data_IF_640607356811
#
_entry.id   IF_640607356811
#
_cell.length_a   1.000
_cell.length_b   1.000
_cell.length_c   1.000
_cell.angle_alpha   90.00
_cell.angle_beta   90.00
_cell.angle_gamma   90.00
#
_symmetry.space_group_name_H-M   'P 1'
#
loop_
_entity.id
_entity.type
_entity.pdbx_description
1 polymer ?
#
# COMPACT_ATOMS: atom_id res chain seq x y z
N UNK A 1 -10.53 -11.01 12.59
CA UNK A 1 -9.96 -9.56 11.53
C UNK A 1 -9.87 -10.23 10.30
N UNK A 2 -9.62 -9.36 9.51
CA UNK A 2 -9.53 -9.42 7.52
C UNK A 2 -8.18 -10.30 7.67
N UNK A 3 -7.64 -10.74 6.88
CA UNK A 3 -6.48 -11.82 6.68
C UNK A 3 -5.83 -10.34 6.12
N UNK A 4 -6.03 -9.75 5.52
CA UNK A 4 -5.00 -8.23 4.83
C UNK A 4 -4.28 -7.38 5.67
N UNK A 5 -5.33 -7.40 6.79
CA UNK A 5 -4.80 -6.63 7.72
C UNK A 5 -3.91 -7.01 9.10
N UNK A 6 -4.13 -8.26 9.21
CA UNK A 6 -2.91 -9.05 9.94
C UNK A 6 -1.91 -9.31 9.24
N UNK A 7 -1.64 -9.01 8.13
CA UNK A 7 -0.44 -9.27 7.13
C UNK A 7 0.41 -8.07 7.16
N UNK A 8 -0.55 -6.66 7.01
CA UNK A 8 0.00 -5.55 7.08
C UNK A 8 0.07 -5.06 8.51
N UNK A 9 -0.05 -5.95 9.51
CA UNK A 9 0.60 -5.68 11.09
C UNK A 9 1.88 -6.01 10.82
N UNK A 10 1.92 -7.21 10.40
CA UNK A 10 3.04 -8.05 10.54
C UNK A 10 4.31 -7.44 9.50
N UNK A 11 4.00 -6.97 8.64
CA UNK A 11 4.91 -6.08 8.01
C UNK A 11 5.49 -4.93 8.40
N UNK A 12 4.25 -3.90 9.01
CA UNK A 12 4.90 -3.05 9.81
C UNK A 12 5.90 -2.82 10.87
N UNK A 13 5.53 -4.22 12.00
CA UNK A 13 6.28 -4.83 12.60
C UNK A 13 7.81 -5.43 12.26
N UNK A 14 7.72 -6.07 11.45
CA UNK A 14 9.04 -6.19 10.37
C UNK A 14 9.80 -4.84 9.78
N UNK A 15 8.73 -3.57 9.71
CA UNK A 15 9.87 -2.67 9.66
C UNK A 15 10.43 -1.63 11.06
N UNK A 16 9.83 -1.95 12.02
CA UNK A 16 10.10 -1.34 13.40
C UNK A 16 11.30 -1.96 13.46
N UNK A 17 12.57 -0.70 13.40
CA UNK A 17 13.80 -1.49 13.50
C UNK A 17 14.68 -0.18 14.57
N UNK A 18 13.82 0.89 15.40
CA UNK A 18 14.31 1.50 16.03
C UNK A 18 14.09 3.00 15.67
N UNK A 19 14.50 2.94 14.11
CA UNK A 19 14.46 4.41 13.36
C UNK A 19 13.05 4.75 12.26
N UNK A 20 12.69 3.56 11.99
CA UNK A 20 11.91 3.48 10.74
C UNK A 20 10.39 4.24 11.37
N UNK A 21 10.08 3.42 12.59
CA UNK A 21 8.73 3.67 13.38
C UNK A 21 8.96 5.11 13.98
N UNK A 22 10.24 5.71 13.89
CA UNK A 22 10.23 7.02 14.35
C UNK A 22 9.76 8.53 13.18
N UNK A 23 9.98 7.75 12.03
CA UNK A 23 10.03 8.79 10.80
C UNK A 23 8.90 8.34 9.67
N UNK A 24 8.31 7.25 9.33
CA UNK A 24 7.81 6.98 8.67
C UNK A 24 6.61 5.50 9.38
N UNK A 25 5.72 5.21 8.27
CA UNK A 25 4.57 5.21 8.85
C UNK A 25 3.47 4.54 8.12
N UNK A 26 2.40 3.74 8.24
CA UNK A 26 1.24 3.65 7.55
C UNK A 26 0.26 4.43 7.76
N UNK A 27 -0.33 4.93 7.02
CA UNK A 27 -1.68 6.07 6.58
C UNK A 27 -2.86 6.20 6.40
N UNK A 28 -4.18 5.95 7.01
CA UNK A 28 -5.32 5.35 6.56
C UNK A 28 -6.52 6.85 6.80
N UNK A 29 -6.86 6.89 5.88
CA UNK A 29 -7.54 8.12 6.15
C UNK A 29 -8.58 8.17 5.18
N UNK A 30 -9.97 8.54 5.68
CA UNK A 30 -11.01 9.01 4.75
C UNK A 30 -10.73 10.20 3.58
N UNK A 31 -11.26 9.97 2.12
CA UNK A 31 -11.52 11.15 1.29
C UNK A 31 -12.58 11.55 1.47
N UNK A 32 -12.75 13.16 0.59
CA UNK A 32 -14.08 13.97 1.55
C UNK A 32 -14.67 13.44 0.20
N UNK A 33 -14.54 13.09 -0.46
CA UNK A 33 -15.72 11.74 -1.57
C UNK A 33 -15.33 10.28 -0.97
N UNK A 34 -17.16 9.79 -0.63
CA UNK A 34 -16.84 8.81 0.09
C UNK A 34 -15.80 7.58 -0.39
N UNK A 35 -14.76 7.35 0.10
CA UNK A 35 -13.80 6.42 -0.14
C UNK A 35 -12.77 6.77 1.12
N UNK A 36 -11.52 5.51 0.79
CA UNK A 36 -10.28 5.46 2.10
C UNK A 36 -9.14 5.92 1.01
N UNK A 37 -8.21 6.84 1.16
CA UNK A 37 -6.78 6.88 1.02
C UNK A 37 -5.96 6.09 2.03
N UNK A 38 -4.91 5.29 1.58
CA UNK A 38 -3.53 4.24 1.98
C UNK A 38 -2.63 4.60 1.75
N UNK A 39 -1.55 5.52 2.63
CA UNK A 39 -0.07 6.04 2.08
C UNK A 39 0.71 4.75 3.25
N UNK A 40 1.73 4.29 2.73
CA UNK A 40 2.54 3.30 3.29
C UNK A 40 3.85 4.13 2.80
N UNK A 41 4.70 4.71 3.98
CA UNK A 41 6.17 4.79 3.21
C UNK A 41 6.87 3.76 3.13
N UNK A 42 8.39 3.81 1.90
CA UNK A 42 9.24 2.81 1.49
C UNK A 42 10.18 3.17 1.92
N UNK A 43 10.14 4.63 1.70
CA UNK A 43 11.86 4.76 2.25
C UNK A 43 12.63 3.85 3.43
N UNK A 44 13.56 3.48 3.88
CA UNK A 44 14.35 2.59 4.70
C UNK A 44 13.51 1.17 4.75
N UNK A 45 12.83 0.77 3.81
CA UNK A 45 12.70 -0.56 3.14
C UNK A 45 12.86 -1.30 2.06
N UNK A 46 12.86 -2.36 1.91
CA UNK A 46 13.37 -3.53 0.67
C UNK A 46 12.83 -2.93 -0.88
N UNK A 47 11.73 -2.33 -0.27
CA UNK A 47 10.60 -1.26 -1.43
C UNK A 47 10.97 -0.21 -2.13
N UNK A 48 12.31 0.50 -1.57
CA UNK A 48 12.44 1.92 -1.65
C UNK A 48 12.52 2.15 -3.34
N UNK A 49 13.39 1.39 -3.97
CA UNK A 49 13.72 1.16 -5.42
C UNK A 49 13.26 0.18 -5.92
N UNK A 50 12.05 -0.65 -5.83
CA UNK A 50 10.94 -1.21 -6.72
C UNK A 50 10.45 -0.51 -7.37
N UNK A 51 10.39 -1.28 -8.72
CA UNK A 51 9.27 -0.71 -9.33
C UNK A 51 7.94 -1.69 -8.60
N UNK A 52 6.66 -0.65 -9.09
CA UNK A 52 5.47 -0.54 -8.95
C UNK A 52 4.78 0.17 -10.39
N UNK A 53 4.00 -1.32 -11.00
CA UNK A 53 2.74 -0.81 -11.69
C UNK A 53 2.00 -0.35 -11.77
N UNK A 54 1.66 0.64 -12.03
CA UNK A 54 0.59 1.79 -11.37
C UNK A 54 -0.76 0.10 -11.96
N UNK A 55 -2.16 0.56 -10.82
CA UNK A 55 -3.16 0.01 -11.13
C UNK A 55 -4.27 1.35 -11.13
N UNK A 56 -5.16 1.02 -11.65
CA UNK A 56 -6.05 1.96 -12.46
C UNK A 56 -7.17 1.13 -12.15
N UNK A 57 -8.21 1.32 -11.83
CA UNK A 57 -9.48 0.41 -12.05
C UNK A 57 -10.21 1.30 -11.76
N UNK A 58 -11.52 1.23 -12.72
CA UNK A 58 -12.78 2.58 -12.12
C UNK A 58 -14.14 1.82 -13.18
N UNK A 59 -14.86 1.43 -12.73
CA UNK A 59 -16.43 0.67 -13.07
C UNK A 59 -17.18 1.40 -12.94
N UNK A 60 -17.53 2.33 -11.84
CA UNK A 60 -18.28 3.29 -11.92
C UNK A 60 -17.81 4.12 -10.30
N UNK A 61 -18.65 5.27 -10.08
CA UNK A 61 -18.08 6.27 -9.21
C UNK A 61 -17.91 5.66 -7.64
N UNK A 62 -19.07 4.29 -7.48
CA UNK A 62 -19.24 3.23 -6.45
C UNK A 62 -18.08 2.09 -6.13
N UNK A 63 -17.26 1.99 -7.65
CA UNK A 63 -16.66 0.69 -7.93
C UNK A 63 -14.84 1.32 -8.71
N UNK A 64 -14.47 1.81 -7.69
CA UNK A 64 -13.18 2.26 -8.12
C UNK A 64 -12.12 2.38 -7.30
N UNK A 65 -10.36 2.13 -8.04
CA UNK A 65 -9.75 2.22 -6.96
C UNK A 65 -8.45 2.08 -7.68
N UNK A 66 -7.52 3.05 -7.13
CA UNK A 66 -6.08 3.33 -7.59
C UNK A 66 -4.92 3.28 -6.93
N UNK A 67 -4.00 2.77 -7.47
CA UNK A 67 -2.66 2.20 -6.42
C UNK A 67 -1.75 3.10 -7.43
N UNK A 68 -0.29 3.42 -6.75
CA UNK A 68 0.54 4.18 -7.19
C UNK A 68 1.56 4.04 -6.60
N UNK A 69 3.47 4.58 -7.26
CA UNK A 69 4.12 4.45 -5.84
C UNK A 69 5.24 6.08 -6.35
N UNK A 70 5.19 6.57 -5.50
CA UNK A 70 5.55 8.15 -6.06
C UNK A 70 6.19 8.88 -4.55
N UNK A 71 7.33 9.48 -4.70
CA UNK A 71 8.16 10.09 -3.45
C UNK A 71 8.89 8.95 -2.51
N UNK A 72 8.96 7.79 -2.76
CA UNK A 72 9.02 6.63 -2.02
C UNK A 72 7.86 5.99 -1.07
N UNK A 73 6.52 6.38 -1.31
CA UNK A 73 5.79 5.58 -0.97
C UNK A 73 4.64 4.90 -1.73
N UNK A 74 3.87 3.98 -1.10
CA UNK A 74 3.07 3.31 -2.04
C UNK A 74 1.16 4.92 -1.53
N UNK A 75 0.84 5.06 -2.68
CA UNK A 75 -0.81 5.46 -2.74
C UNK A 75 -1.43 4.16 -2.88
N UNK A 76 -2.59 4.08 -2.28
CA UNK A 76 -3.81 3.94 -2.52
C UNK A 76 -4.92 4.32 -2.37
N UNK A 77 -6.47 4.84 -2.96
CA UNK A 77 -7.05 5.66 -3.03
C UNK A 77 -8.59 4.62 -3.37
N UNK A 78 -9.40 4.29 -3.03
CA UNK A 78 -10.92 3.50 -3.20
C UNK A 78 -12.03 4.14 -2.79
N UNK A 79 -12.96 3.65 -3.63
CA UNK A 79 -14.29 3.39 -2.99
C UNK A 79 -14.25 2.92 -1.72
N UNK A 80 -15.15 3.21 -0.66
CA UNK A 80 -15.13 2.83 0.35
C UNK A 80 -15.17 1.50 0.86
N UNK A 81 -16.00 0.32 -0.13
CA UNK A 81 -15.50 -1.18 0.08
C UNK A 81 -14.27 -1.63 -0.45
N UNK A 82 -12.73 -0.98 -0.90
CA UNK A 82 -12.00 -1.51 -1.10
C UNK A 82 -10.57 -1.21 -0.15
N UNK A 83 -10.65 -0.95 0.78
CA UNK A 83 -9.55 -0.50 1.98
C UNK A 83 -8.88 -1.97 1.89
N UNK A 84 -9.55 -3.21 2.05
CA UNK A 84 -8.66 -4.61 1.82
C UNK A 84 -8.18 -5.12 0.86
N UNK A 85 -8.87 -4.70 -0.48
CA UNK A 85 -8.57 -4.82 -2.11
C UNK A 85 -7.13 -3.66 -2.18
N UNK A 86 -6.62 -2.48 -1.45
CA UNK A 86 -5.76 -1.84 -1.67
C UNK A 86 -4.39 -2.43 -1.11
N UNK A 87 -4.93 -3.18 0.86
CA UNK A 87 -3.63 -3.73 1.28
C UNK A 87 -3.24 -4.85 0.93
N UNK A 88 -4.20 -5.38 -0.16
CA UNK A 88 -3.45 -7.30 -0.81
C UNK A 88 -3.15 -6.61 -2.34
N UNK A 89 -3.21 -5.91 -2.63
CA UNK A 89 -2.42 -4.49 -3.78
C UNK A 89 -0.73 -4.70 -3.10
N UNK A 90 -0.91 -4.18 -2.16
CA UNK A 90 0.79 -3.85 -1.62
C UNK A 90 1.18 -4.77 -1.45
N UNK A 91 0.99 -5.71 -0.41
CA UNK A 91 1.21 -7.63 -0.13
C UNK A 91 1.70 -7.99 -1.06
N UNK A 92 0.83 -7.81 -1.67
CA UNK A 92 1.30 -8.94 -3.27
C UNK A 92 2.26 -8.40 -4.10
N UNK A 93 2.58 -7.01 -3.81
CA UNK A 93 3.73 -6.29 -4.67
C UNK A 93 5.18 -6.72 -3.54
N UNK A 94 4.66 -6.61 -2.31
CA UNK A 94 5.70 -6.87 -1.53
C UNK A 94 6.17 -8.15 -1.25
N UNK A 95 5.43 -9.20 -1.87
CA UNK A 95 5.84 -10.73 -2.06
C UNK A 95 6.16 -11.15 -3.29
N UNK A 96 5.80 -10.30 -4.33
CA UNK A 96 6.97 -10.69 -5.92
C UNK A 96 8.10 -10.80 -5.95
N UNK A 97 8.48 -11.27 -6.28
CA UNK A 97 10.11 -11.91 -5.98
C UNK A 97 10.42 -10.98 -7.42
N UNK A 98 11.70 -10.02 -7.06
CA UNK A 98 12.34 -9.00 -8.09
C UNK A 98 12.69 -10.49 -8.92
N UNK A 99 12.71 -10.48 -10.49
CA UNK A 99 12.77 -11.17 -11.86
C UNK A 99 14.23 -10.67 -11.94
N UNK A 100 14.88 -11.57 -11.33
CA UNK A 100 15.95 -11.79 -12.01
C UNK A 100 16.43 -11.54 -13.65
N UNK A 101 16.71 -10.34 -13.98
CA UNK A 101 16.79 -10.12 -15.52
C UNK A 101 18.16 -10.96 -15.39
N UNK A 102 18.05 -12.11 -16.00
CA UNK A 102 19.08 -13.05 -16.80
C UNK A 102 19.55 -12.66 -18.08
#
# INVERSE_FOLDING_TARGET
MSRSLEQLCQWYQSQCNRNWEQQYGIKIESLDNPGWFLEIDLAGTRLERREFRPIKHKKSNSDWMYCKTENLRFLGYSDPGKLDSMIDVFLKWQQEQASSRR
#
